data_IF_527174094060
#
_entry.id   IF_527174094060
#
_cell.length_a   1.000
_cell.length_b   1.000
_cell.length_c   1.000
_cell.angle_alpha   90.00
_cell.angle_beta   90.00
_cell.angle_gamma   90.00
#
_symmetry.space_group_name_H-M   'P 1'
#
loop_
_entity.id
_entity.type
_entity.pdbx_description
1 polymer ?
#
# COMPACT_ATOMS: atom_id res chain seq x y z
N UNK A 1 -4.55 -37.93 30.85
CA UNK A 1 -5.54 -37.07 30.24
C UNK A 1 -6.44 -38.21 29.07
N UNK A 2 -7.93 -38.65 29.40
CA UNK A 2 -8.38 -39.24 28.39
C UNK A 2 -8.48 -38.72 27.38
N UNK A 3 -7.63 -38.88 26.23
CA UNK A 3 -7.51 -38.86 25.09
C UNK A 3 -9.12 -38.56 24.42
N UNK A 4 -9.18 -37.34 23.79
CA UNK A 4 -10.22 -36.48 23.55
C UNK A 4 -10.28 -36.79 21.34
N UNK A 5 -10.28 -37.11 21.39
CA UNK A 5 -10.37 -37.44 19.36
C UNK A 5 -10.99 -36.70 18.81
N UNK A 6 -9.69 -35.86 18.12
CA UNK A 6 -10.67 -34.57 16.95
C UNK A 6 -10.88 -33.66 17.69
N UNK A 7 -10.48 -32.78 18.39
CA UNK A 7 -10.75 -31.51 19.32
C UNK A 7 -10.94 -30.72 18.12
N UNK A 8 -9.75 -30.47 16.88
CA UNK A 8 -10.18 -29.77 16.27
C UNK A 8 -11.17 -29.26 15.16
N UNK A 9 -12.24 -30.36 14.98
CA UNK A 9 -13.31 -30.14 14.68
C UNK A 9 -14.45 -29.48 15.56
N UNK A 10 -14.16 -29.29 16.47
CA UNK A 10 -15.64 -28.35 17.62
C UNK A 10 -15.40 -27.06 17.11
N UNK A 11 -16.52 -26.69 17.24
CA UNK A 11 -17.02 -25.65 16.41
C UNK A 11 -16.43 -24.48 17.21
N UNK A 12 -15.22 -23.97 17.42
CA UNK A 12 -14.48 -23.11 18.28
C UNK A 12 -15.38 -21.77 18.71
N UNK A 13 -15.94 -21.27 17.87
CA UNK A 13 -16.94 -19.96 18.14
C UNK A 13 -17.86 -20.43 18.83
N UNK A 14 -18.53 -21.29 18.86
CA UNK A 14 -19.50 -21.81 19.90
C UNK A 14 -19.09 -21.89 20.99
N UNK A 15 -18.17 -22.61 21.34
CA UNK A 15 -16.94 -22.51 22.56
C UNK A 15 -16.66 -21.31 22.81
N UNK A 16 -16.40 -20.69 22.73
CA UNK A 16 -15.73 -19.30 22.73
C UNK A 16 -17.32 -18.10 23.41
N UNK A 17 -17.74 -18.54 22.68
CA UNK A 17 -19.10 -17.88 22.98
C UNK A 17 -19.95 -17.87 24.49
N UNK A 18 -19.79 -19.42 25.16
CA UNK A 18 -20.31 -20.30 25.96
C UNK A 18 -19.60 -19.60 26.94
N UNK A 19 -17.83 -19.23 27.04
CA UNK A 19 -16.94 -19.52 27.73
C UNK A 19 -16.08 -17.58 28.23
N UNK A 20 -17.80 -16.59 27.78
CA UNK A 20 -17.80 -15.63 27.99
C UNK A 20 -16.85 -14.26 26.30
N UNK A 21 -16.76 -14.95 25.73
CA UNK A 21 -16.43 -14.27 24.48
C UNK A 21 -17.61 -13.42 23.73
N UNK A 22 -17.58 -12.31 23.23
CA UNK A 22 -18.18 -11.61 22.68
C UNK A 22 -18.23 -11.29 21.00
N UNK A 23 -19.58 -11.33 19.95
CA UNK A 23 -19.03 -10.98 19.02
C UNK A 23 -18.40 -9.60 18.39
N UNK A 24 -17.82 -9.02 18.41
CA UNK A 24 -17.01 -7.88 17.94
C UNK A 24 -17.78 -7.64 16.47
N UNK A 25 -18.91 -7.02 16.70
CA UNK A 25 -20.03 -6.23 15.50
C UNK A 25 -19.08 -5.85 14.28
N UNK A 26 -18.38 -4.58 14.66
CA UNK A 26 -17.22 -3.86 13.86
C UNK A 26 -16.76 -4.83 12.20
N UNK A 27 -15.99 -5.77 12.91
CA UNK A 27 -15.24 -6.65 12.27
C UNK A 27 -15.95 -8.18 11.94
N UNK A 28 -16.69 -8.62 12.43
CA UNK A 28 -17.75 -10.08 12.12
C UNK A 28 -18.09 -10.04 10.71
N UNK A 29 -17.93 -11.08 10.14
CA UNK A 29 -18.58 -11.53 9.01
C UNK A 29 -19.30 -13.04 8.95
N UNK A 30 -20.65 -13.25 8.86
CA UNK A 30 -21.28 -14.12 8.17
C UNK A 30 -20.64 -15.54 8.66
N UNK A 31 -19.78 -15.71 7.86
CA UNK A 31 -18.94 -17.06 7.49
C UNK A 31 -17.70 -16.78 8.34
N UNK A 32 -17.25 -16.07 9.02
CA UNK A 32 -16.33 -15.72 9.67
C UNK A 32 -16.45 -14.75 11.13
N UNK A 33 -16.53 -15.07 11.87
CA UNK A 33 -16.81 -14.35 13.35
C UNK A 33 -15.94 -13.98 14.09
N UNK A 34 -15.62 -12.58 14.13
CA UNK A 34 -14.58 -12.18 14.92
C UNK A 34 -15.37 -12.23 16.49
N UNK A 35 -14.43 -12.50 17.09
CA UNK A 35 -14.84 -12.88 18.50
C UNK A 35 -13.94 -11.63 19.74
N UNK A 36 -14.25 -11.09 20.92
CA UNK A 36 -13.04 -10.41 21.81
C UNK A 36 -13.78 -10.92 23.24
N UNK A 37 -12.76 -10.62 24.05
CA UNK A 37 -12.87 -10.82 24.91
C UNK A 37 -12.32 -9.73 25.68
N UNK A 38 -13.20 -8.99 26.97
CA UNK A 38 -12.79 -7.92 27.71
C UNK A 38 -11.12 -7.89 28.27
N UNK A 39 -10.89 -9.55 28.59
CA UNK A 39 -9.38 -9.61 29.25
C UNK A 39 -8.27 -9.93 28.42
N UNK A 40 -8.47 -9.64 26.92
CA UNK A 40 -7.61 -10.12 26.03
C UNK A 40 -7.27 -9.13 25.14
N UNK A 41 -6.37 -9.17 24.73
CA UNK A 41 -6.12 -7.61 23.79
C UNK A 41 -6.36 -8.31 22.34
N UNK A 42 -6.98 -7.72 21.57
CA UNK A 42 -7.30 -7.56 19.93
C UNK A 42 -8.56 -8.94 19.94
N UNK A 43 -8.82 -9.07 19.01
CA UNK A 43 -10.05 -10.19 18.47
C UNK A 43 -9.60 -11.53 17.97
N UNK A 44 -10.52 -12.71 18.14
CA UNK A 44 -10.33 -13.88 17.05
C UNK A 44 -11.02 -13.67 16.11
N UNK A 45 -10.49 -14.19 14.84
CA UNK A 45 -11.19 -14.38 13.51
C UNK A 45 -10.93 -15.95 13.60
N UNK A 46 -12.69 -16.50 13.91
CA UNK A 46 -12.71 -17.86 13.68
C UNK A 46 -12.90 -18.16 11.94
N UNK A 47 -12.94 -19.30 12.05
CA UNK A 47 -12.76 -19.86 10.13
C UNK A 47 -13.03 -21.60 10.55
N UNK A 48 -13.96 -21.84 9.79
CA UNK A 48 -14.67 -23.43 9.41
C UNK A 48 -14.04 -23.26 8.17
N UNK A 49 -12.59 -25.29 8.19
CA UNK A 49 -11.70 -25.25 7.16
C UNK A 49 -12.78 -26.83 6.69
N UNK A 50 -12.56 -26.88 5.29
CA UNK A 50 -12.41 -28.74 4.81
C UNK A 50 -11.09 -28.82 4.74
N UNK A 51 -10.29 -29.60 4.85
CA UNK A 51 -9.13 -30.25 4.91
C UNK A 51 -8.98 -31.51 3.58
N UNK A 52 -8.02 -31.26 2.65
CA UNK A 52 -7.68 -32.21 1.97
C UNK A 52 -8.51 -33.74 2.01
N UNK A 53 -8.89 -34.26 2.94
CA UNK A 53 -9.38 -35.30 2.96
C UNK A 53 -10.96 -35.53 3.52
N UNK A 54 -11.36 -34.38 3.22
CA UNK A 54 -12.85 -33.75 3.37
C UNK A 54 -13.67 -33.46 4.83
N UNK A 55 -12.51 -33.94 5.75
CA UNK A 55 -12.54 -33.54 7.11
C UNK A 55 -12.83 -32.26 7.60
N UNK A 56 -13.53 -31.45 8.45
CA UNK A 56 -13.80 -30.25 9.57
C UNK A 56 -12.63 -29.44 9.89
N UNK A 57 -12.25 -28.94 10.41
CA UNK A 57 -11.34 -28.59 11.12
C UNK A 57 -11.70 -26.71 11.23
N UNK A 58 -11.76 -25.98 12.95
CA UNK A 58 -11.94 -25.03 13.32
C UNK A 58 -10.44 -24.37 13.54
N UNK A 59 -10.31 -23.14 12.78
CA UNK A 59 -9.05 -22.47 13.79
C UNK A 59 -9.63 -20.70 13.64
N UNK A 60 -8.44 -20.22 14.89
CA UNK A 60 -8.48 -18.82 14.48
C UNK A 60 -7.40 -18.15 14.17
N UNK A 61 -7.42 -16.90 14.30
CA UNK A 61 -6.54 -15.99 13.95
C UNK A 61 -6.35 -14.55 15.21
N UNK A 62 -5.66 -14.23 15.77
CA UNK A 62 -5.52 -13.48 16.45
C UNK A 62 -5.19 -12.44 15.64
N UNK A 63 -6.23 -10.93 15.63
CA UNK A 63 -5.85 -10.26 14.78
C UNK A 63 -4.85 -9.01 15.03
N UNK A 64 -4.53 -9.21 16.26
CA UNK A 64 -3.25 -8.24 16.83
C UNK A 64 -1.67 -8.58 16.41
N UNK A 65 -1.81 -10.00 16.51
CA UNK A 65 -0.30 -10.85 16.28
C UNK A 65 -0.18 -11.19 15.14
N UNK A 66 -1.64 -11.40 14.45
CA UNK A 66 -1.94 -12.55 13.47
C UNK A 66 -1.55 -14.15 13.49
N UNK A 67 -1.22 -14.70 14.95
CA UNK A 67 -1.18 -15.82 14.99
C UNK A 67 -2.28 -16.47 14.73
N UNK A 68 -1.96 -18.30 13.78
CA UNK A 68 -3.26 -18.96 13.69
C UNK A 68 -3.46 -20.13 14.71
N UNK A 69 -4.06 -20.03 15.27
CA UNK A 69 -4.06 -21.64 16.74
C UNK A 69 -5.54 -22.53 15.92
N UNK A 70 -5.41 -23.15 16.59
CA UNK A 70 -6.98 -24.08 17.17
C UNK A 70 -6.96 -24.11 18.38
N UNK A 71 -8.06 -24.76 18.79
CA UNK A 71 -8.77 -24.97 20.54
C UNK A 71 -7.47 -25.85 20.92
N UNK A 72 -6.16 -26.00 20.50
CA UNK A 72 -5.55 -27.32 21.64
C UNK A 72 -4.66 -25.78 22.18
N UNK A 73 -3.66 -25.45 20.61
CA UNK A 73 -3.05 -23.74 20.87
C UNK A 73 -3.62 -23.06 21.67
N UNK A 74 -4.94 -22.53 21.41
CA UNK A 74 -5.60 -21.98 22.14
C UNK A 74 -5.74 -22.19 23.98
N UNK A 75 -6.29 -23.31 24.47
CA UNK A 75 -5.58 -23.53 25.33
C UNK A 75 -4.67 -23.83 26.21
N UNK A 76 -3.41 -24.06 25.00
CA UNK A 76 -1.79 -24.20 25.45
C UNK A 76 -1.80 -22.45 25.98
N UNK A 77 -1.75 -21.56 25.13
CA UNK A 77 -1.50 -20.27 25.19
C UNK A 77 -1.96 -19.64 26.26
N UNK A 78 -3.04 -19.84 26.62
CA UNK A 78 -4.16 -19.38 28.15
C UNK A 78 -3.78 -19.90 29.19
N UNK A 79 -2.90 -21.10 29.28
CA UNK A 79 -2.98 -22.20 30.18
C UNK A 79 -4.24 -22.29 30.78
N UNK A 80 -4.39 -22.72 30.41
CA UNK A 80 -6.24 -23.54 30.28
C UNK A 80 -6.33 -25.26 29.46
N UNK A 81 -6.85 -26.11 30.85
CA UNK A 81 -7.24 -27.20 30.15
C UNK A 81 -8.22 -26.82 29.24
N UNK A 82 -8.24 -28.55 28.32
CA UNK A 82 -9.52 -28.52 27.38
C UNK A 82 -10.72 -29.18 27.77
N UNK A 83 -10.48 -29.66 28.84
CA UNK A 83 -11.80 -29.96 29.78
C UNK A 83 -12.38 -28.65 30.48
N UNK A 84 -12.08 -27.95 30.97
CA UNK A 84 -12.52 -26.63 31.69
C UNK A 84 -13.07 -25.90 30.34
N UNK A 85 -12.51 -25.20 29.58
CA UNK A 85 -12.75 -25.17 28.22
C UNK A 85 -14.15 -25.44 27.60
N UNK A 86 -14.39 -27.02 27.57
CA UNK A 86 -15.67 -27.46 27.21
C UNK A 86 -16.60 -27.30 28.12
N UNK A 87 -16.33 -27.23 29.72
CA UNK A 87 -16.92 -27.31 30.79
C UNK A 87 -18.16 -28.47 30.60
N UNK A 88 -17.66 -29.90 30.38
CA UNK A 88 -18.55 -30.52 30.35
C UNK A 88 -19.27 -30.94 29.03
N UNK A 89 -19.97 -30.13 27.84
CA UNK A 89 -20.77 -29.92 26.85
C UNK A 89 -19.65 -30.41 25.96
N UNK A 90 -18.77 -31.20 26.00
CA UNK A 90 -18.15 -32.34 24.28
C UNK A 90 -19.14 -32.67 23.97
N UNK A 91 -20.19 -33.59 24.02
CA UNK A 91 -21.07 -33.85 23.45
C UNK A 91 -22.36 -33.16 22.70
N UNK A 92 -22.51 -32.00 23.41
CA UNK A 92 -23.19 -30.80 23.14
C UNK A 92 -22.76 -30.21 22.07
N UNK A 93 -21.19 -29.99 21.79
CA UNK A 93 -20.42 -29.00 20.87
C UNK A 93 -20.08 -30.08 19.48
N UNK A 94 -20.38 -31.53 19.72
CA UNK A 94 -19.57 -32.31 18.80
C UNK A 94 -21.42 -32.34 17.98
N UNK A 95 -22.30 -32.71 18.50
CA UNK A 95 -24.00 -32.36 17.82
C UNK A 95 -23.96 -31.16 16.89
N UNK A 96 -23.24 -30.19 17.90
CA UNK A 96 -23.87 -28.75 17.40
C UNK A 96 -24.02 -28.52 16.00
N UNK A 97 -25.07 -28.54 15.04
CA UNK A 97 -24.96 -27.52 13.48
C UNK A 97 -24.58 -26.15 13.58
N UNK A 98 -23.44 -25.70 13.40
CA UNK A 98 -22.89 -24.53 12.90
C UNK A 98 -23.55 -23.86 11.61
N UNK A 99 -23.54 -22.62 11.66
CA UNK A 99 -24.35 -21.65 10.93
C UNK A 99 -22.74 -21.49 9.65
N UNK A 100 -21.86 -21.51 9.91
CA UNK A 100 -20.67 -21.63 9.19
C UNK A 100 -20.28 -22.56 8.19
N UNK A 101 -20.20 -21.50 7.02
CA UNK A 101 -19.45 -22.41 6.12
C UNK A 101 -18.36 -23.25 5.64
N UNK A 102 -18.11 -23.93 5.29
CA UNK A 102 -16.79 -24.57 5.05
C UNK A 102 -16.01 -24.23 4.29
N UNK A 103 -14.41 -23.50 4.43
CA UNK A 103 -13.93 -23.56 2.93
C UNK A 103 -13.19 -24.38 2.37
N UNK A 104 -12.72 -24.29 1.77
CA UNK A 104 -12.17 -25.31 0.49
C UNK A 104 -10.95 -24.95 0.78
N UNK A 105 -9.79 -25.26 1.76
CA UNK A 105 -8.71 -24.77 1.51
C UNK A 105 -7.63 -25.66 0.20
N UNK A 106 -8.05 -26.27 -0.47
CA UNK A 106 -7.51 -27.54 -1.35
C UNK A 106 -7.46 -26.52 -3.00
N UNK A 107 -8.00 -25.92 -3.26
CA UNK A 107 -7.81 -25.15 -4.50
C UNK A 107 -8.11 -23.71 -4.50
N UNK A 108 -9.08 -23.06 -3.66
CA UNK A 108 -9.66 -21.61 -3.33
C UNK A 108 -8.48 -20.34 -3.49
N UNK A 109 -7.21 -20.44 -2.92
CA UNK A 109 -5.74 -19.65 -3.55
C UNK A 109 -5.58 -19.45 -5.25
N UNK A 110 -6.18 -20.01 -6.10
CA UNK A 110 -5.62 -19.86 -7.38
C UNK A 110 -6.92 -19.34 -8.16
N UNK A 111 -8.23 -19.73 -7.98
CA UNK A 111 -9.31 -19.74 -9.19
C UNK A 111 -9.67 -18.19 -8.81
N UNK A 112 -9.95 -17.53 -7.24
CA UNK A 112 -10.56 -16.75 -6.62
C UNK A 112 -9.30 -15.54 -7.31
N UNK A 113 -8.19 -15.78 -6.75
CA UNK A 113 -7.24 -15.16 -6.78
C UNK A 113 -7.24 -14.76 -8.94
N UNK A 114 -7.11 -15.75 -9.68
CA UNK A 114 -7.34 -15.66 -10.74
C UNK A 114 -8.03 -14.72 -11.48
N UNK A 115 -9.57 -14.80 -10.75
CA UNK A 115 -10.63 -14.12 -10.84
C UNK A 115 -10.25 -12.66 -10.54
N UNK A 116 -9.82 -12.07 -9.42
CA UNK A 116 -9.13 -10.99 -8.89
C UNK A 116 -8.70 -10.20 -9.75
N UNK A 117 -7.32 -11.03 -10.53
CA UNK A 117 -6.55 -10.68 -11.51
C UNK A 117 -7.19 -10.17 -12.68
N UNK A 118 -8.31 -11.30 -12.87
CA UNK A 118 -9.25 -10.55 -14.51
C UNK A 118 -10.05 -9.43 -13.93
N UNK A 119 -10.70 -9.59 -13.25
CA UNK A 119 -11.39 -8.19 -12.53
C UNK A 119 -10.48 -6.75 -12.55
N UNK A 120 -9.39 -6.86 -12.23
CA UNK A 120 -8.45 -5.77 -12.42
C UNK A 120 -8.21 -5.53 -13.24
N UNK A 121 -7.56 -6.77 -14.39
CA UNK A 121 -7.09 -5.83 -15.68
C UNK A 121 -8.08 -5.54 -16.44
N UNK A 122 -9.60 -5.90 -15.95
CA UNK A 122 -10.18 -5.26 -17.21
C UNK A 122 -11.14 -4.26 -16.81
N UNK A 123 -10.38 -3.33 -15.14
CA UNK A 123 -10.94 -2.18 -14.79
C UNK A 123 -10.08 -0.98 -16.06
N UNK A 124 -11.38 -0.03 -15.64
CA UNK A 124 -11.15 1.36 -16.39
C UNK A 124 -9.62 1.85 -15.78
N UNK A 125 -8.57 2.33 -16.50
CA UNK A 125 -7.51 3.40 -15.43
C UNK A 125 -8.15 4.54 -15.02
N UNK A 126 -7.46 4.89 -14.18
CA UNK A 126 -8.07 5.82 -13.15
C UNK A 126 -8.30 7.19 -13.75
N UNK A 127 -8.67 7.88 -13.28
CA UNK A 127 -9.07 9.34 -14.03
C UNK A 127 -8.21 10.35 -13.25
N UNK A 128 -7.37 10.68 -13.55
CA UNK A 128 -6.70 11.68 -12.56
C UNK A 128 -7.19 13.09 -12.92
N UNK A 129 -7.52 13.23 -13.91
CA UNK A 129 -8.15 15.18 -13.87
C UNK A 129 -9.75 14.91 -12.82
N UNK A 130 -10.14 13.93 -12.63
CA UNK A 130 -11.40 13.63 -11.46
C UNK A 130 -11.06 12.79 -10.48
N UNK A 131 -9.81 12.56 -10.21
CA UNK A 131 -9.44 12.24 -8.94
C UNK A 131 -9.53 12.59 -7.70
N UNK A 132 -10.89 12.85 -7.10
CA UNK A 132 -11.48 13.15 -6.20
C UNK A 132 -11.08 13.23 -4.76
N UNK A 133 -10.49 12.14 -4.87
CA UNK A 133 -9.53 11.23 -3.52
C UNK A 133 -8.08 12.03 -3.24
N UNK A 134 -7.88 11.87 -4.62
CA UNK A 134 -6.07 12.56 -4.65
C UNK A 134 -6.15 14.05 -4.05
N UNK A 135 -7.62 14.77 -4.52
CA UNK A 135 -6.86 16.11 -4.27
C UNK A 135 -7.54 16.63 -3.11
N UNK A 136 -8.48 15.35 -2.39
CA UNK A 136 -8.97 15.86 -1.13
C UNK A 136 -8.10 15.90 -0.33
N UNK A 137 -6.77 14.83 -0.70
CA UNK A 137 -5.39 14.63 0.27
C UNK A 137 -4.68 15.76 0.16
N UNK A 138 -4.57 16.33 -0.60
CA UNK A 138 -3.96 17.52 -0.92
C UNK A 138 -3.05 17.45 -1.76
N UNK A 139 -2.73 16.64 -2.33
CA UNK A 139 -2.15 15.60 -3.54
C UNK A 139 -2.03 15.99 -4.74
N UNK A 140 -0.63 16.61 -5.60
CA UNK A 140 -0.79 17.30 -6.90
C UNK A 140 -0.92 15.56 -7.90
N UNK A 141 -1.99 15.88 -8.04
CA UNK A 141 -2.45 14.38 -9.57
C UNK A 141 -1.49 14.24 -10.40
N UNK A 142 -0.71 15.37 -10.94
CA UNK A 142 0.42 15.35 -12.13
C UNK A 142 1.62 13.82 -11.27
N UNK A 143 1.85 13.99 -10.05
CA UNK A 143 2.52 13.26 -9.19
C UNK A 143 2.33 11.88 -9.72
N UNK A 144 1.13 11.30 -10.48
CA UNK A 144 0.58 9.96 -10.33
C UNK A 144 0.72 9.49 -11.79
N UNK A 145 0.84 10.42 -12.82
CA UNK A 145 1.10 10.12 -14.10
C UNK A 145 2.12 9.11 -14.44
N UNK A 146 3.16 9.43 -13.68
CA UNK A 146 3.98 7.93 -14.25
C UNK A 146 4.07 6.69 -13.47
N UNK A 147 3.42 6.51 -12.61
CA UNK A 147 2.38 5.57 -12.19
C UNK A 147 0.57 4.92 -12.68
N UNK A 148 0.45 5.16 -13.82
CA UNK A 148 -1.15 5.60 -14.22
C UNK A 148 -1.90 4.37 -14.65
N UNK A 149 -0.55 2.95 -14.85
CA UNK A 149 -0.84 1.95 -15.57
C UNK A 149 -1.22 0.70 -14.17
N UNK A 150 -0.49 1.36 -12.89
CA UNK A 150 -1.20 0.51 -11.50
C UNK A 150 -2.69 0.99 -10.95
N UNK A 151 -3.21 2.47 -11.66
CA UNK A 151 -4.19 3.00 -11.30
C UNK A 151 -5.63 2.78 -11.76
N UNK A 152 -6.76 2.03 -11.20
CA UNK A 152 -7.78 1.72 -11.72
C UNK A 152 -8.96 1.96 -11.18
N UNK A 153 -9.81 2.05 -11.86
CA UNK A 153 -11.74 2.63 -11.00
C UNK A 153 -12.56 1.96 -11.35
N UNK A 154 -13.56 2.08 -10.77
CA UNK A 154 -14.89 1.41 -10.70
C UNK A 154 -16.15 1.99 -11.37
N UNK A 155 -17.23 1.85 -11.18
CA UNK A 155 -18.44 2.90 -11.77
C UNK A 155 -18.43 4.16 -11.05
N UNK A 156 -17.74 4.18 -9.41
CA UNK A 156 -18.06 4.83 -8.05
C UNK A 156 -16.70 5.82 -8.98
N UNK A 157 -15.67 5.94 -9.18
CA UNK A 157 -14.63 6.46 -9.31
C UNK A 157 -13.66 6.05 -7.90
N UNK A 158 -13.95 5.39 -7.46
CA UNK A 158 -13.25 4.74 -6.63
C UNK A 158 -11.89 4.57 -6.81
N UNK A 159 -10.48 4.65 -6.49
CA UNK A 159 -9.25 4.48 -6.70
C UNK A 159 -8.90 3.25 -6.43
N UNK A 160 -8.27 2.16 -7.24
CA UNK A 160 -8.21 0.84 -7.18
C UNK A 160 -6.96 0.24 -7.36
N UNK A 161 -5.90 -0.43 -6.11
CA UNK A 161 -4.99 -0.41 -6.74
C UNK A 161 -4.74 -2.23 -5.89
N UNK A 162 -3.66 -2.72 -7.06
CA UNK A 162 -2.99 -3.96 -7.17
C UNK A 162 -2.66 -4.07 -5.73
N UNK A 163 -2.89 -5.56 -4.67
CA UNK A 163 -1.55 -6.09 -3.85
C UNK A 163 -0.87 -7.03 -4.15
N UNK A 164 0.08 -7.31 -3.64
CA UNK A 164 1.05 -8.03 -3.88
C UNK A 164 1.63 -8.59 -2.73
N UNK A 165 1.97 -10.04 -3.35
CA UNK A 165 2.55 -11.11 -1.91
C UNK A 165 4.03 -11.96 -2.65
N UNK A 166 5.30 -11.74 -2.14
CA UNK A 166 6.36 -12.86 -2.54
C UNK A 166 6.11 -14.71 -2.33
N UNK A 167 6.49 -15.19 -2.74
CA UNK A 167 6.01 -17.04 -2.44
C UNK A 167 7.65 -17.68 -2.66
N UNK A 168 7.94 -18.25 -1.67
CA UNK A 168 9.28 -19.03 -2.31
C UNK A 168 8.77 -20.55 -2.70
N UNK A 169 9.04 -21.00 -4.09
CA UNK A 169 8.90 -22.07 -4.37
C UNK A 169 10.29 -22.43 -5.28
N UNK A 170 10.35 -23.82 -3.93
CA UNK A 170 11.74 -24.83 -4.66
C UNK A 170 12.34 -25.12 -5.94
N UNK A 171 10.89 -25.48 -6.85
CA UNK A 171 11.59 -25.54 -8.33
C UNK A 171 11.88 -24.14 -9.09
N UNK A 172 11.98 -23.23 -8.26
CA UNK A 172 11.82 -21.80 -9.25
C UNK A 172 13.11 -21.28 -8.65
N UNK A 173 14.53 -20.60 -9.58
CA UNK A 173 15.78 -19.73 -9.02
C UNK A 173 15.11 -18.61 -8.59
N UNK A 174 14.31 -18.12 -8.47
CA UNK A 174 13.54 -16.96 -8.41
C UNK A 174 12.35 -16.83 -7.30
N UNK A 175 12.15 -15.90 -6.46
CA UNK A 175 10.99 -16.09 -5.82
C UNK A 175 9.89 -15.13 -6.27
N UNK A 176 8.97 -15.32 -7.10
CA UNK A 176 7.94 -14.81 -7.92
C UNK A 176 7.09 -14.05 -6.80
N UNK A 177 6.75 -12.72 -7.37
CA UNK A 177 5.56 -11.47 -6.86
C UNK A 177 4.65 -11.93 -7.61
N UNK A 178 3.88 -12.18 -6.85
CA UNK A 178 1.97 -12.45 -7.87
C UNK A 178 1.02 -10.89 -7.14
N UNK A 179 0.72 -10.77 -8.28
CA UNK A 179 -0.62 -9.96 -7.47
C UNK A 179 -1.74 -10.87 -6.38
N UNK A 180 -1.86 -10.67 -5.34
CA UNK A 180 -2.55 -11.56 -4.61
C UNK A 180 -4.35 -11.12 -4.22
N UNK A 181 -4.69 -9.88 -4.41
CA UNK A 181 -5.38 -8.79 -4.07
C UNK A 181 -5.66 -7.67 -5.04
N UNK A 182 -6.96 -6.63 -4.61
CA UNK A 182 -6.88 -5.70 -4.82
C UNK A 182 -7.63 -4.65 -3.38
N UNK A 183 -7.12 -3.33 -3.76
CA UNK A 183 -7.47 -2.59 -2.31
C UNK A 183 -8.73 -1.62 -3.25
N UNK A 184 -9.75 -1.39 -2.84
CA UNK A 184 -10.55 -0.41 -3.24
C UNK A 184 -10.79 0.93 -2.06
N UNK A 185 -10.62 1.94 -2.75
CA UNK A 185 -10.16 3.26 -1.36
C UNK A 185 -11.49 4.12 -2.16
N UNK A 186 -12.40 4.48 -1.18
CA UNK A 186 -13.87 4.91 -1.24
C UNK A 186 -13.46 6.51 -1.64
N UNK A 187 -14.19 7.06 -2.39
CA UNK A 187 -14.28 8.54 -2.61
C UNK A 187 -15.68 8.97 -1.64
N UNK A 188 -16.48 7.99 -1.23
CA UNK A 188 -17.83 8.03 -0.24
C UNK A 188 -17.38 7.22 0.74
N UNK A 189 -16.92 7.23 1.82
CA UNK A 189 -16.91 6.32 3.22
C UNK A 189 -18.35 5.49 3.30
N UNK A 190 -18.41 4.40 3.62
CA UNK A 190 -19.48 3.81 3.92
C UNK A 190 -19.34 3.77 5.68
N UNK A 191 -20.88 4.99 5.72
CA UNK A 191 -21.13 5.18 7.03
C UNK A 191 -22.16 4.01 7.95
N UNK A 192 -23.06 2.80 6.84
CA UNK A 192 -23.70 1.53 7.48
C UNK A 192 -23.44 0.72 6.85
N UNK A 193 -23.68 -0.56 7.50
CA UNK A 193 -23.27 -1.87 7.23
C UNK A 193 -24.39 -2.66 6.25
N UNK A 194 -24.41 -3.35 5.97
CA UNK A 194 -25.16 -4.23 4.72
C UNK A 194 -26.54 -4.38 4.99
N UNK A 195 -26.67 -4.22 6.62
CA UNK A 195 -28.26 -4.20 6.88
C UNK A 195 -28.76 -2.70 7.57
N UNK A 196 -27.77 -1.47 6.91
CA UNK A 196 -28.42 -0.50 7.56
C UNK A 196 -28.09 0.05 8.74
N UNK A 197 -27.41 -0.47 9.61
CA UNK A 197 -26.85 -0.14 11.16
C UNK A 197 -25.87 0.94 11.20
N UNK A 198 -26.16 2.14 11.16
CA UNK A 198 -25.03 2.87 11.49
C UNK A 198 -23.78 2.01 12.45
N UNK A 199 -22.60 2.60 11.34
CA UNK A 199 -21.19 2.15 11.41
C UNK A 199 -20.43 3.38 12.56
N UNK A 200 -19.59 2.58 13.79
CA UNK A 200 -19.04 3.87 14.62
C UNK A 200 -17.76 4.81 13.96
N UNK A 201 -17.27 3.72 13.00
CA UNK A 201 -16.81 5.02 11.96
C UNK A 201 -17.11 4.25 10.73
N UNK A 202 -17.08 5.36 9.84
CA UNK A 202 -17.05 5.23 8.37
C UNK A 202 -15.89 4.46 7.69
N UNK A 203 -16.12 2.88 6.49
CA UNK A 203 -15.13 2.39 6.03
C UNK A 203 -14.69 3.25 4.71
N UNK A 204 -13.28 3.74 4.97
CA UNK A 204 -12.65 4.20 4.15
C UNK A 204 -12.20 3.11 2.59
N UNK A 205 -12.19 2.07 3.25
CA UNK A 205 -11.65 1.67 2.32
C UNK A 205 -12.22 -0.01 2.15
N UNK A 206 -11.96 -1.10 1.00
CA UNK A 206 -12.78 -2.52 0.89
C UNK A 206 -11.67 -3.04 0.19
N UNK A 207 -10.80 -4.35 0.86
CA UNK A 207 -10.17 -5.51 0.35
C UNK A 207 -10.81 -5.99 -0.12
N UNK A 208 -10.18 -6.92 -1.20
CA UNK A 208 -10.47 -8.16 -1.91
C UNK A 208 -9.68 -8.66 -2.20
N UNK A 209 -9.42 -10.11 -2.17
CA UNK A 209 -8.74 -11.30 -2.32
C UNK A 209 -7.30 -11.26 -0.58
N UNK A 210 -6.08 -11.44 -1.01
CA UNK A 210 -5.02 -11.73 0.17
C UNK A 210 -5.27 -10.06 0.35
N UNK A 211 -5.02 -10.07 1.82
CA UNK A 211 -3.98 -8.40 1.80
C UNK A 211 -2.43 -8.49 1.59
N UNK A 212 -2.09 -8.01 1.16
CA UNK A 212 -0.46 -7.53 0.69
C UNK A 212 -0.32 -6.30 0.20
N UNK A 213 1.28 -6.02 -0.26
CA UNK A 213 1.68 -5.00 -0.33
C UNK A 213 1.47 -4.17 -1.56
N UNK A 214 0.83 -2.50 -1.03
CA UNK A 214 0.77 -1.71 -2.54
C UNK A 214 2.20 -1.35 -3.13
N UNK A 215 2.11 -1.24 -4.26
CA UNK A 215 3.38 -0.79 -5.01
C UNK A 215 3.08 -0.10 -6.00
N UNK A 216 3.59 1.18 -6.33
CA UNK A 216 3.22 1.99 -7.48
C UNK A 216 4.86 2.26 -7.82
N UNK A 217 5.37 2.14 -9.42
CA UNK A 217 6.88 2.45 -9.75
C UNK A 217 6.47 2.67 -11.45
N UNK A 218 7.49 3.63 -11.94
CA UNK A 218 7.21 3.82 -13.41
C UNK A 218 7.39 2.70 -14.21
N UNK A 219 7.12 2.65 -15.35
CA UNK A 219 6.96 1.75 -16.26
C UNK A 219 8.70 1.36 -16.49
N UNK A 220 9.39 2.65 -16.33
CA UNK A 220 11.30 1.93 -16.88
C UNK A 220 11.76 2.34 -14.82
N UNK A 221 11.89 0.55 -14.92
CA UNK A 221 12.52 0.59 -13.56
C UNK A 221 13.95 0.37 -13.43
N UNK A 222 14.45 0.86 -14.51
CA UNK A 222 16.15 1.34 -14.93
C UNK A 222 16.51 2.51 -14.38
N UNK A 223 15.15 3.33 -14.01
CA UNK A 223 15.37 5.13 -13.63
C UNK A 223 15.60 5.05 -12.10
N UNK A 224 14.82 3.59 -11.60
CA UNK A 224 14.71 3.87 -9.71
C UNK A 224 16.05 4.13 -9.02
N UNK A 225 15.75 5.28 -8.11
CA UNK A 225 16.74 5.98 -7.62
C UNK A 225 16.30 5.63 -6.03
N UNK A 226 14.93 6.22 -5.74
CA UNK A 226 14.38 5.79 -4.02
C UNK A 226 13.28 4.86 -4.24
N UNK A 227 13.38 4.18 -3.20
CA UNK A 227 12.37 3.38 -2.36
C UNK A 227 11.82 3.94 -1.59
N UNK A 228 10.16 4.44 -1.46
CA UNK A 228 10.15 4.73 -0.12
C UNK A 228 8.78 3.91 0.07
N UNK A 229 9.19 3.16 1.15
CA UNK A 229 8.14 2.89 2.31
C UNK A 229 6.94 3.39 3.34
N UNK A 230 6.03 2.89 3.55
CA UNK A 230 4.97 3.70 4.28
C UNK A 230 3.68 2.90 4.55
N UNK A 231 2.96 3.09 5.82
CA UNK A 231 1.51 2.55 5.78
C UNK A 231 0.70 2.69 4.99
N UNK A 232 0.25 3.65 4.07
CA UNK A 232 -0.28 3.62 3.18
C UNK A 232 0.54 4.61 2.09
N UNK A 233 -0.16 4.20 0.95
CA UNK A 233 0.62 4.93 -0.32
C UNK A 233 0.14 6.49 -0.46
N UNK A 234 -0.88 6.76 0.68
CA UNK A 234 -0.91 8.16 0.21
C UNK A 234 0.03 8.53 0.83
N UNK A 235 0.75 8.86 1.77
CA UNK A 235 1.86 9.01 2.70
C UNK A 235 3.13 8.89 1.67
N UNK A 236 3.42 8.07 0.87
CA UNK A 236 4.51 7.83 -0.06
C UNK A 236 4.24 8.40 -0.91
N UNK A 237 2.95 9.39 -1.37
CA UNK A 237 2.79 10.35 -2.53
C UNK A 237 3.16 11.76 -1.53
N UNK A 238 2.87 12.12 0.14
CA UNK A 238 2.63 13.34 0.14
C UNK A 238 4.45 13.39 0.61
N UNK A 239 4.78 12.15 1.11
CA UNK A 239 6.57 12.14 1.28
C UNK A 239 7.42 12.48 0.11
N UNK A 240 6.53 12.33 -1.17
CA UNK A 240 6.96 12.27 -2.40
C UNK A 240 7.23 13.96 -3.17
N UNK A 241 6.10 14.34 -2.64
CA UNK A 241 5.46 15.62 -2.96
C UNK A 241 6.48 16.82 -1.70
N UNK A 242 6.31 16.16 -0.82
CA UNK A 242 7.17 17.21 0.35
C UNK A 242 8.63 17.65 0.10
N UNK A 243 9.28 16.47 -0.38
CA UNK A 243 10.41 15.99 -0.79
C UNK A 243 10.91 16.48 -2.01
N UNK A 244 10.03 16.98 -2.93
CA UNK A 244 10.61 17.36 -4.32
C UNK A 244 10.65 16.10 -5.23
N UNK A 245 10.91 14.61 -4.65
CA UNK A 245 11.26 13.68 -5.32
C UNK A 245 10.72 13.20 -6.70
N UNK A 246 11.73 13.04 -7.70
CA UNK A 246 11.51 12.70 -9.07
C UNK A 246 10.07 11.22 -9.38
N UNK A 247 8.99 11.29 -9.72
CA UNK A 247 7.98 10.38 -9.42
C UNK A 247 8.59 9.28 -10.23
N UNK A 248 9.26 9.54 -11.95
CA UNK A 248 10.00 8.49 -12.34
C UNK A 248 10.89 7.68 -11.92
N UNK A 249 12.42 8.34 -11.01
CA UNK A 249 12.84 7.42 -10.10
C UNK A 249 12.84 7.16 -8.61
N UNK A 250 11.18 7.00 -8.76
CA UNK A 250 10.72 6.56 -7.07
C UNK A 250 9.75 5.25 -7.39
N UNK A 251 10.09 4.67 -6.34
CA UNK A 251 8.98 3.58 -6.25
C UNK A 251 8.17 3.91 -4.88
N UNK A 252 7.17 3.77 -4.67
CA UNK A 252 6.11 4.26 -3.58
C UNK A 252 5.61 2.45 -3.12
N UNK A 253 6.05 1.82 -1.95
CA UNK A 253 5.65 0.68 -1.16
C UNK A 253 4.94 0.88 -0.22
N UNK A 254 4.19 0.48 -0.17
CA UNK A 254 2.56 0.42 0.96
C UNK A 254 2.23 -1.20 1.53
N UNK A 255 2.33 -0.66 3.08
CA UNK A 255 2.06 -1.70 3.59
C UNK A 255 0.52 -2.04 4.26
N UNK A 256 -0.60 -0.97 3.24
CA UNK A 256 -2.03 -1.26 3.32
C UNK A 256 -1.90 -1.30 4.73
N UNK A 257 -1.43 -0.78 5.36
CA UNK A 257 -1.54 -1.16 7.41
C UNK A 257 -1.48 -2.38 7.75
N UNK A 258 -0.97 -3.04 6.84
CA UNK A 258 -1.05 -4.50 7.86
C UNK A 258 0.47 -5.11 7.45
N UNK A 259 1.15 -5.24 8.51
CA UNK A 259 2.60 -5.39 8.82
C UNK A 259 3.04 -7.41 9.41
N UNK A 260 3.00 -8.03 8.47
CA UNK A 260 3.94 -9.28 8.84
C UNK A 260 5.23 -9.06 8.34
N UNK A 261 5.94 -8.85 9.05
CA UNK A 261 7.45 -8.90 8.88
C UNK A 261 8.02 -10.27 8.28
N UNK A 262 7.78 -11.23 7.85
CA UNK A 262 7.91 -12.31 7.32
C UNK A 262 7.47 -12.12 5.73
N UNK A 263 6.32 -11.81 5.57
CA UNK A 263 5.82 -11.41 3.79
C UNK A 263 6.58 -10.24 3.71
N UNK A 264 7.05 -9.25 4.25
CA UNK A 264 7.43 -8.44 3.74
C UNK A 264 8.82 -8.30 3.51
N UNK A 265 9.76 -9.25 4.45
CA UNK A 265 11.06 -9.42 3.81
C UNK A 265 11.20 -10.27 2.74
N UNK A 266 10.19 -10.91 2.25
CA UNK A 266 10.69 -12.09 1.50
C UNK A 266 9.56 -11.07 0.33
N UNK A 267 8.74 -10.20 0.10
CA UNK A 267 8.23 -9.13 -0.86
C UNK A 267 9.97 -8.55 -1.31
N UNK A 268 10.17 -7.93 -0.30
CA UNK A 268 11.23 -6.81 -0.50
C UNK A 268 12.54 -7.58 -0.72
N UNK A 269 12.81 -8.69 -0.33
CA UNK A 269 14.51 -9.53 -0.91
C UNK A 269 13.89 -10.08 -1.94
N UNK A 270 12.57 -10.12 -2.77
CA UNK A 270 12.47 -10.25 -4.35
C UNK A 270 12.62 -8.87 -5.15
N UNK A 271 11.73 -8.10 -4.53
CA UNK A 271 11.85 -6.89 -5.22
C UNK A 271 13.10 -6.24 -5.90
N UNK A 272 14.47 -6.46 -4.73
CA UNK A 272 15.27 -5.27 -4.87
C UNK A 272 15.92 -6.54 -5.98
N UNK A 273 15.49 -7.60 -5.47
CA UNK A 273 16.64 -8.90 -6.58
C UNK A 273 16.44 -8.29 -8.08
N UNK A 274 14.88 -8.21 -8.58
CA UNK A 274 14.66 -7.86 -9.61
C UNK A 274 15.16 -6.74 -10.16
N UNK A 275 14.87 -5.47 -9.03
CA UNK A 275 15.03 -3.86 -9.58
C UNK A 275 16.57 -4.15 -9.78
N UNK A 276 17.46 -4.36 -9.45
CA UNK A 276 18.91 -4.44 -9.34
C UNK A 276 19.34 -5.73 -10.80
N UNK A 277 18.50 -6.12 -11.02
CA UNK A 277 18.37 -7.35 -12.50
C UNK A 277 18.21 -6.25 -13.97
N UNK A 278 17.17 -5.83 -13.53
CA UNK A 278 16.01 -5.00 -14.39
C UNK A 278 17.44 -3.59 -14.79
N UNK A 279 18.07 -3.21 -13.87
CA UNK A 279 18.82 -2.46 -14.05
C UNK A 279 20.11 -2.53 -14.48
N UNK A 280 20.31 -3.52 -14.17
CA UNK A 280 22.10 -4.80 -15.07
C UNK A 280 21.82 -4.85 -16.18
N UNK A 281 20.47 -5.60 -16.42
CA UNK A 281 20.10 -5.88 -18.20
C UNK A 281 19.89 -5.04 -18.43
N UNK A 282 19.33 -4.25 -18.40
CA UNK A 282 19.11 -2.48 -19.22
C UNK A 282 20.66 -1.92 -19.76
N UNK A 283 21.57 -1.82 -18.58
CA UNK A 283 23.28 -1.23 -19.10
C UNK A 283 23.72 -2.04 -19.82
N UNK A 284 23.71 -3.73 -19.43
CA UNK A 284 24.14 -4.57 -20.36
C UNK A 284 24.00 -4.40 -21.79
N UNK A 285 22.45 -4.41 -21.72
CA UNK A 285 22.15 -4.07 -23.20
C UNK A 285 22.63 -2.81 -24.34
N UNK A 286 22.23 -2.05 -23.28
CA UNK A 286 22.76 -0.30 -23.72
C UNK A 286 24.29 -0.78 -24.19
N UNK A 287 25.63 -1.41 -23.66
CA UNK A 287 26.96 -1.76 -23.55
C UNK A 287 26.75 -2.29 -25.20
N UNK A 288 26.25 -3.32 -25.22
CA UNK A 288 25.85 -3.98 -26.61
C UNK A 288 25.86 -3.58 -27.58
N UNK A 289 24.93 -2.91 -27.51
CA UNK A 289 24.35 -1.82 -28.34
C UNK A 289 25.33 -0.50 -29.02
N UNK A 290 26.06 0.04 -28.01
CA UNK A 290 26.76 1.17 -27.64
C UNK A 290 28.31 0.65 -28.55
N UNK A 291 29.18 -0.70 -28.17
CA UNK A 291 30.07 -1.54 -29.02
C UNK A 291 29.77 -1.97 -30.28
N UNK A 292 28.64 -2.32 -30.80
CA UNK A 292 27.72 -2.58 -32.01
C UNK A 292 28.34 -0.97 -32.59
N UNK A 293 27.77 -0.24 -32.36
CA UNK A 293 27.63 1.17 -32.85
C UNK A 293 29.32 1.96 -33.01
N UNK A 294 29.88 1.74 -32.33
CA UNK A 294 31.21 1.84 -32.35
C UNK A 294 31.68 1.27 -33.38
N UNK A 295 31.81 0.16 -33.82
CA UNK A 295 32.11 -0.95 -34.49
C UNK A 295 31.53 0.30 -35.88
N UNK A 296 30.29 -0.20 -36.23
CA UNK A 296 30.02 0.83 -37.78
C UNK A 296 31.03 2.30 -37.70
N UNK A 297 31.04 2.88 -36.94
CA UNK A 297 31.87 4.24 -36.81
C UNK A 297 33.33 3.74 -36.99
N UNK A 298 33.86 2.75 -36.49
CA UNK A 298 35.13 2.44 -37.39
C UNK A 298 35.43 2.00 -38.05
N UNK A 299 34.03 1.28 -38.71
CA UNK A 299 34.24 1.05 -40.33
C UNK A 299 33.74 2.29 -41.39
N UNK A 300 33.96 3.20 -40.61
CA UNK A 300 33.37 4.60 -41.52
C UNK A 300 31.54 4.49 -41.94
N UNK A 301 30.92 3.56 -41.25
CA UNK A 301 29.77 3.38 -41.84
C UNK A 301 28.90 4.30 -40.85
N UNK A 302 29.09 4.81 -39.98
CA UNK A 302 28.25 5.78 -39.07
C UNK A 302 29.54 7.04 -38.77
N UNK A 303 28.68 7.99 -38.62
CA UNK A 303 29.27 9.37 -37.63
C UNK A 303 28.91 9.31 -36.32
N UNK A 304 29.81 9.42 -35.69
CA UNK A 304 29.01 9.28 -33.69
C UNK A 304 28.09 10.70 -33.14
N UNK A 305 27.79 11.08 -34.12
CA UNK A 305 26.54 11.83 -33.45
C UNK A 305 25.10 11.11 -33.44
N UNK A 306 24.36 11.59 -32.36
CA UNK A 306 22.50 11.19 -32.40
C UNK A 306 21.96 11.29 -33.58
N UNK A 307 21.92 11.69 -34.26
CA UNK A 307 21.40 12.06 -35.62
C UNK A 307 21.51 10.75 -36.69
N UNK A 308 22.37 10.46 -36.47
CA UNK A 308 23.19 8.96 -37.93
C UNK A 308 22.26 8.27 -37.74
N UNK A 309 21.85 7.74 -38.60
CA UNK A 309 20.74 6.63 -38.88
C UNK A 309 21.08 5.67 -39.59
N UNK A 310 21.40 4.13 -39.69
CA UNK A 310 22.35 3.21 -40.78
C UNK A 310 21.14 2.75 -40.91
N UNK A 311 20.83 2.26 -42.05
CA UNK A 311 19.78 0.96 -42.70
C UNK A 311 20.32 0.25 -43.10
N UNK A 312 20.47 -1.00 -42.88
CA UNK A 312 20.81 -2.32 -43.62
C UNK A 312 19.72 -2.93 -44.10
N UNK A 313 19.85 -3.43 -45.48
CA UNK A 313 19.11 -4.70 -46.23
C UNK A 313 19.40 -5.53 -45.85
N UNK A 314 18.84 -6.79 -45.46
CA UNK A 314 19.24 -7.91 -45.63
C UNK A 314 18.03 -9.20 -45.74
N UNK A 315 18.54 -9.78 -46.63
CA UNK A 315 17.51 -11.20 -47.10
C UNK A 315 17.24 -12.34 -46.20
N UNK A 316 16.77 -12.47 -45.21
CA UNK A 316 16.33 -13.63 -43.98
C UNK A 316 15.10 -14.32 -44.64
N UNK A 317 14.98 -16.27 -44.10
CA UNK A 317 14.72 -17.09 -45.09
C UNK A 317 13.79 -17.47 -43.76
N UNK A 318 12.69 -17.46 -44.09
CA UNK A 318 11.23 -17.51 -43.09
C UNK A 318 11.08 -19.07 -43.62
N UNK A 319 11.22 -20.01 -42.84
CA UNK A 319 10.89 -21.35 -42.53
C UNK A 319 9.69 -21.65 -42.66
N UNK A 320 8.69 -21.91 -43.06
CA UNK A 320 7.08 -22.22 -42.24
C UNK A 320 7.19 -23.26 -42.22
N UNK A 321 6.91 -24.36 -41.39
CA UNK A 321 6.96 -25.08 -40.68
C UNK A 321 5.10 -26.09 -40.91
N UNK A 322 4.82 -26.83 -41.33
CA UNK A 322 3.15 -27.56 -40.89
C UNK A 322 3.68 -28.71 -39.82
N UNK A 323 2.70 -28.03 -38.96
CA UNK A 323 2.79 -29.08 -37.68
C UNK A 323 2.80 -30.78 -38.13
N UNK A 324 1.61 -30.62 -38.70
CA UNK A 324 0.92 -32.14 -38.74
C UNK A 324 1.47 -32.96 -39.43
N UNK A 325 3.01 -32.36 -40.87
CA UNK A 325 3.58 -32.99 -41.56
C UNK A 325 4.90 -33.52 -41.74
N UNK A 326 5.39 -32.61 -40.64
CA UNK A 326 7.22 -32.82 -40.99
C UNK A 326 7.91 -32.65 -42.59
N UNK A 327 6.55 -31.81 -43.59
CA UNK A 327 7.31 -31.16 -44.66
C UNK A 327 7.70 -29.36 -44.74
N UNK A 328 8.57 -29.59 -44.97
CA UNK A 328 9.12 -28.15 -45.33
C UNK A 328 8.32 -27.68 -46.62
N UNK A 329 7.50 -26.08 -46.61
CA UNK A 329 6.68 -25.96 -47.09
C UNK A 329 7.23 -25.53 -48.61
N UNK A 330 8.11 -24.33 -48.07
CA UNK A 330 8.97 -23.11 -48.78
C UNK A 330 9.94 -22.37 -48.20
N UNK A 331 11.19 -22.43 -48.69
CA UNK A 331 11.92 -21.04 -47.97
C UNK A 331 11.53 -20.19 -48.56
N UNK A 332 10.69 -18.95 -47.76
CA UNK A 332 10.39 -17.67 -48.80
C UNK A 332 11.91 -16.45 -48.33
N UNK A 333 12.37 -15.96 -49.20
CA UNK A 333 13.30 -15.35 -48.73
C UNK A 333 12.57 -14.26 -48.63
N UNK A 334 12.78 -13.42 -47.76
CA UNK A 334 11.94 -12.41 -47.85
C UNK A 334 13.50 -10.99 -47.17
N UNK A 335 13.31 -9.77 -48.14
CA UNK A 335 14.01 -8.42 -47.74
C UNK A 335 13.74 -8.03 -46.28
N UNK A 336 14.77 -7.83 -45.21
CA UNK A 336 14.52 -7.05 -44.33
C UNK A 336 15.30 -6.16 -43.83
N UNK A 337 14.37 -4.68 -43.42
CA UNK A 337 15.70 -3.64 -43.16
C UNK A 337 15.79 -3.59 -41.64
N UNK A 338 16.90 -3.39 -40.97
CA UNK A 338 17.29 -3.13 -39.52
C UNK A 338 17.88 -1.65 -39.45
N UNK A 339 17.48 -0.75 -39.01
CA UNK A 339 17.79 0.29 -38.25
C UNK A 339 18.68 0.45 -37.32
N UNK A 340 19.31 0.90 -37.39
CA UNK A 340 20.87 1.27 -36.49
C UNK A 340 20.88 2.41 -36.13
N UNK A 341 20.41 3.14 -34.72
CA UNK A 341 20.91 4.18 -34.46
C UNK A 341 21.73 4.45 -33.13
N UNK A 342 22.84 5.61 -32.84
CA UNK A 342 23.08 5.73 -31.73
C UNK A 342 22.55 5.29 -30.73
N UNK A 343 22.65 4.11 -29.63
CA UNK A 343 21.87 4.47 -28.61
C UNK A 343 22.26 5.55 -27.65
N UNK A 344 20.99 5.57 -27.03
CA UNK A 344 20.77 6.62 -25.72
C UNK A 344 21.57 6.13 -24.44
N UNK A 345 22.37 6.74 -23.75
CA UNK A 345 22.57 6.44 -22.68
C UNK A 345 22.14 6.05 -21.94
N UNK A 346 22.41 4.98 -21.28
CA UNK A 346 21.66 4.65 -20.03
C UNK A 346 22.61 4.62 -18.72
N UNK A 347 22.38 5.02 -17.51
CA UNK A 347 22.98 5.08 -16.25
C UNK A 347 23.35 3.82 -15.95
N UNK A 348 24.76 3.48 -15.86
CA UNK A 348 25.28 2.42 -14.69
C UNK A 348 24.47 1.99 -13.57
N UNK A 349 24.01 0.77 -13.58
CA UNK A 349 23.48 0.07 -12.26
C UNK A 349 23.79 1.04 -10.82
N UNK A 350 23.26 1.13 -10.20
CA UNK A 350 23.54 1.61 -8.74
C UNK A 350 24.24 1.02 -7.87
N UNK A 351 24.98 1.05 -6.97
CA UNK A 351 25.68 0.46 -6.03
C UNK A 351 24.25 -0.20 -4.51
N UNK A 352 23.82 1.21 -4.76
CA UNK A 352 22.95 1.00 -3.86
C UNK A 352 21.58 2.04 -4.04
N UNK A 353 20.44 1.63 -3.41
CA UNK A 353 18.98 2.71 -3.79
C UNK A 353 19.00 3.24 -2.30
N UNK A 354 18.38 4.70 -2.40
CA UNK A 354 18.04 5.43 -1.66
C UNK A 354 16.71 4.98 -1.41
N UNK A 355 17.08 4.34 0.29
CA UNK A 355 15.66 3.41 0.86
C UNK A 355 15.25 4.57 1.83
N UNK A 356 14.03 4.89 2.03
CA UNK A 356 13.35 5.72 2.95
C UNK A 356 12.29 5.18 3.44
N UNK A 357 12.27 4.89 5.16
CA UNK A 357 10.72 4.80 5.88
C UNK A 357 10.52 5.98 6.30
N UNK A 358 9.17 6.16 6.23
CA UNK A 358 8.33 7.27 6.33
C UNK A 358 6.53 6.92 6.85
N UNK A 359 6.93 6.20 8.40
CA UNK A 359 5.65 5.40 8.66
C UNK A 359 5.40 6.31 10.01
N UNK A 360 3.73 6.51 10.23
CA UNK A 360 2.99 7.08 10.93
C UNK A 360 3.86 7.44 12.52
N UNK A 361 3.65 8.81 13.01
CA UNK A 361 4.06 9.67 13.79
C UNK A 361 3.34 8.84 15.23
N UNK A 362 3.00 7.20 15.21
CA UNK A 362 2.05 6.72 16.66
C UNK A 362 3.23 5.99 16.88
N UNK A 363 2.70 4.89 18.31
CA UNK A 363 3.40 3.96 18.57
C UNK A 363 3.71 2.57 17.57
N UNK A 364 2.64 2.47 16.64
CA UNK A 364 2.30 1.28 16.02
C UNK A 364 3.17 1.36 14.57
N UNK A 365 3.30 2.57 13.98
CA UNK A 365 4.18 3.22 13.40
C UNK A 365 5.27 2.96 13.46
N UNK A 366 6.15 3.50 14.48
CA UNK A 366 7.56 3.32 15.04
C UNK A 366 8.04 1.93 15.09
N UNK A 367 6.99 1.18 15.79
CA UNK A 367 7.14 -0.15 15.97
C UNK A 367 7.27 -0.83 14.55
N UNK A 368 6.76 -0.82 13.45
CA UNK A 368 6.70 -0.71 12.37
C UNK A 368 8.13 -0.60 11.34
N UNK A 369 8.22 0.59 11.62
CA UNK A 369 9.89 1.13 11.10
C UNK A 369 10.83 0.63 11.70
N UNK A 370 10.83 -0.06 13.18
CA UNK A 370 12.09 -0.28 13.87
C UNK A 370 12.19 -1.86 12.79
N UNK A 371 11.12 -2.83 12.66
CA UNK A 371 10.97 -4.01 11.99
C UNK A 371 11.40 -3.77 10.69
N UNK A 372 10.71 -2.54 9.98
CA UNK A 372 11.00 -2.80 8.70
C UNK A 372 12.44 -2.02 8.42
N UNK A 373 13.22 -1.47 9.63
CA UNK A 373 14.86 -1.00 9.23
C UNK A 373 15.50 -1.57 9.66
N UNK A 374 15.25 -3.00 10.66
CA UNK A 374 16.10 -4.17 10.63
C UNK A 374 15.86 -5.17 9.51
N UNK A 375 14.66 -5.58 8.45
CA UNK A 375 14.67 -6.28 7.27
C UNK A 375 15.69 -5.47 6.17
N UNK A 376 15.39 -4.00 6.11
CA UNK A 376 16.33 -3.72 5.29
C UNK A 376 17.77 -3.34 5.08
N UNK A 377 18.10 -3.10 6.51
CA UNK A 377 19.27 -3.57 7.13
C UNK A 377 19.75 -4.86 6.66
N UNK A 378 19.19 -5.63 6.90
CA UNK A 378 19.61 -7.17 6.49
C UNK A 378 19.67 -7.40 4.99
N UNK A 379 18.78 -6.88 4.67
CA UNK A 379 18.52 -7.08 2.75
C UNK A 379 19.70 -6.29 1.67
N UNK A 380 19.86 -4.85 2.43
CA UNK A 380 20.69 -4.35 1.95
C UNK A 380 22.09 -3.57 2.38
N UNK A 381 22.54 -4.30 3.55
CA UNK A 381 23.67 -3.73 4.18
C UNK A 381 23.58 -2.62 4.13
N UNK A 382 22.70 -1.74 4.61
CA UNK A 382 22.65 -0.19 4.70
C UNK A 382 21.67 0.31 5.28
N UNK A 383 21.32 1.31 5.94
CA UNK A 383 20.46 1.81 7.17
C UNK A 383 19.42 2.74 6.08
N UNK A 384 18.47 2.54 6.15
CA UNK A 384 17.25 3.39 5.21
C UNK A 384 17.28 4.94 6.01
N UNK A 385 16.88 5.66 5.01
CA UNK A 385 16.82 7.65 5.46
C UNK A 385 15.24 7.21 6.34
N UNK A 386 15.71 7.47 7.39
CA UNK A 386 14.16 7.27 8.13
C UNK A 386 13.58 8.92 8.62
N UNK A 387 11.92 9.35 7.48
CA UNK A 387 11.51 10.74 8.01
C UNK A 387 10.64 10.20 9.10
N UNK A 388 10.62 11.05 10.04
CA UNK A 388 9.41 11.18 10.89
C UNK A 388 8.78 12.50 10.95
N UNK A 389 7.48 12.44 10.75
CA UNK A 389 5.93 13.29 10.28
C UNK A 389 6.39 13.59 11.75
N UNK A 390 6.29 15.54 11.34
CA UNK A 390 6.26 16.48 12.71
C UNK A 390 4.72 16.06 12.83
N UNK A 391 3.43 16.29 12.51
CA UNK A 391 2.49 15.82 13.02
C UNK A 391 2.10 14.48 12.78
N UNK A 392 0.85 13.59 12.71
CA UNK A 392 0.84 12.35 13.16
C UNK A 392 1.36 11.67 11.47
N UNK A 393 1.44 11.98 10.47
CA UNK A 393 1.49 11.47 9.04
C UNK A 393 2.15 12.10 7.91
N UNK A 394 2.71 11.62 7.05
CA UNK A 394 3.15 12.40 5.89
C UNK A 394 2.18 13.21 5.28
N UNK A 395 0.92 12.76 5.04
CA UNK A 395 -0.20 13.13 4.47
C UNK A 395 -0.73 14.65 5.28
N UNK A 396 -0.71 14.60 6.51
CA UNK A 396 -1.05 15.74 7.74
C UNK A 396 0.20 17.22 7.64
N UNK A 397 1.50 16.31 7.36
CA UNK A 397 2.71 17.18 6.91
C UNK A 397 2.54 18.02 5.62
N UNK A 398 2.21 17.33 4.53
CA UNK A 398 1.58 17.78 3.26
C UNK A 398 0.97 19.08 3.68
N UNK A 399 -0.18 18.77 4.05
CA UNK A 399 -0.99 19.52 4.40
C UNK A 399 -1.02 20.69 4.96
N UNK A 400 -0.19 20.56 6.27
CA UNK A 400 0.69 21.48 6.93
C UNK A 400 1.32 22.44 5.84
N UNK A 401 2.31 21.97 5.15
CA UNK A 401 3.16 22.30 4.50
C UNK A 401 2.46 23.41 3.19
N UNK A 402 1.21 22.65 2.24
CA UNK A 402 0.07 23.88 1.88
C UNK A 402 -0.48 25.03 2.62
N UNK A 403 -0.58 24.90 3.59
CA UNK A 403 -1.43 25.94 4.85
C UNK A 403 -0.19 27.35 4.58
N UNK A 404 1.23 26.35 5.49
CA UNK A 404 1.55 27.24 5.84
C UNK A 404 3.13 27.70 4.48
N UNK A 405 2.69 27.28 3.26
CA UNK A 405 3.17 27.74 1.98
C UNK A 405 4.61 27.41 2.22
N UNK A 406 5.02 26.09 3.34
CA UNK A 406 6.64 26.31 3.03
C UNK A 406 6.67 24.62 3.34
N UNK A 407 7.59 23.93 2.49
CA UNK A 407 7.99 22.32 2.24
C UNK A 407 8.68 21.93 3.30
N UNK A 408 9.29 23.02 4.02
CA UNK A 408 10.12 22.64 5.58
C UNK A 408 9.43 22.73 6.50
N UNK A 409 8.79 21.40 7.08
CA UNK A 409 7.59 21.17 8.14
C UNK A 409 8.60 20.63 9.66
N UNK A 410 8.77 21.89 10.49
CA UNK A 410 9.24 21.49 11.52
C UNK A 410 9.02 22.23 12.73
N UNK A 411 9.70 22.23 14.22
CA UNK A 411 8.78 23.17 14.79
C UNK A 411 9.32 24.62 14.53
N UNK A 412 10.24 24.89 14.25
CA UNK A 412 10.93 25.99 14.23
C UNK A 412 9.98 26.80 12.82
N UNK A 413 10.01 26.15 11.76
CA UNK A 413 8.88 26.48 10.42
C UNK A 413 7.67 27.21 11.17
N UNK A 414 6.78 25.84 11.89
CA UNK A 414 5.30 26.25 12.14
C UNK A 414 5.49 27.19 13.82
N UNK A 415 7.04 27.39 14.74
CA UNK A 415 6.46 28.63 15.43
C UNK A 415 7.02 30.18 14.60
N UNK A 416 7.47 30.02 13.58
CA UNK A 416 7.65 30.95 12.80
C UNK A 416 6.21 32.25 12.13
N UNK A 417 5.53 30.90 11.80
CA UNK A 417 4.30 30.86 10.96
C UNK A 417 3.23 31.28 12.09
N UNK A 418 3.36 30.96 13.39
CA UNK A 418 2.47 31.01 14.36
C UNK A 418 3.09 32.40 14.68
N UNK A 419 3.76 32.92 14.80
CA UNK A 419 4.09 34.11 15.78
C UNK A 419 3.86 35.28 14.56
N UNK A 420 4.36 35.18 13.26
CA UNK A 420 4.01 36.09 12.18
C UNK A 420 2.45 36.26 12.29
N UNK A 421 1.53 35.21 12.60
CA UNK A 421 0.17 35.19 12.61
C UNK A 421 -0.58 35.77 13.40
N UNK A 422 0.02 35.48 14.61
CA UNK A 422 -0.43 36.28 16.30
C UNK A 422 0.06 37.50 15.69
N UNK A 423 1.25 38.07 15.32
CA UNK A 423 1.60 39.50 15.10
C UNK A 423 0.70 40.66 13.99
N UNK A 424 0.00 39.77 12.72
CA UNK A 424 -0.79 40.40 11.88
C UNK A 424 -2.14 40.39 12.68
N UNK A 425 -2.44 39.04 13.29
CA UNK A 425 -4.26 39.38 13.80
C UNK A 425 -3.95 40.59 14.73
N UNK A 426 -3.02 40.94 15.75
CA UNK A 426 -3.30 42.07 16.64
C UNK A 426 -3.02 43.32 16.11
N UNK A 427 -2.09 43.30 14.66
CA UNK A 427 -2.25 44.88 13.81
C UNK A 427 -3.24 45.13 13.50
N UNK A 428 -3.08 46.38 13.76
CA UNK A 428 -4.40 47.49 13.29
C UNK A 428 -4.23 47.73 11.94
N UNK A 429 -3.30 47.81 11.14
CA UNK A 429 -2.84 48.56 9.70
C UNK A 429 -2.93 46.59 8.82
N UNK A 430 -3.47 45.77 9.53
CA UNK A 430 -3.54 44.34 8.69
C UNK A 430 -5.04 44.48 8.20
N UNK A 431 -5.81 44.35 7.07
CA UNK A 431 -6.81 43.73 6.71
C UNK A 431 -7.64 42.94 7.15
N UNK A 432 -9.39 43.19 7.20
CA UNK A 432 -10.22 42.53 7.83
C UNK A 432 -9.82 40.70 6.97
N UNK A 433 -10.00 40.92 5.85
CA UNK A 433 -9.78 39.87 5.19
C UNK A 433 -8.86 39.45 5.08
N UNK A 434 -7.73 39.81 5.41
CA UNK A 434 -6.33 39.48 5.43
C UNK A 434 -6.15 38.25 7.20
N UNK A 435 -6.93 39.00 8.06
CA UNK A 435 -7.00 38.64 9.46
C UNK A 435 -7.92 36.88 9.63
N UNK A 436 -9.14 37.57 8.27
CA UNK A 436 -10.25 35.65 8.69
C UNK A 436 -9.19 35.06 7.88
N UNK A 437 -8.49 34.87 6.99
CA UNK A 437 -7.44 34.47 5.95
C UNK A 437 -6.30 33.48 7.21
N UNK A 438 -5.93 34.23 7.74
CA UNK A 438 -5.13 34.22 8.69
C UNK A 438 -5.68 32.95 9.82
N UNK A 439 -6.76 33.59 9.95
CA UNK A 439 -7.51 32.67 11.46
C UNK A 439 -8.31 31.13 10.75
N UNK A 440 -8.55 31.25 9.29
CA UNK A 440 -8.95 29.81 8.86
C UNK A 440 -7.79 29.09 8.35
N UNK A 441 -6.50 29.80 8.04
CA UNK A 441 -5.59 28.58 8.32
C UNK A 441 -4.63 27.99 10.12
N UNK A 442 -5.34 28.84 11.02
CA UNK A 442 -4.99 28.31 12.05
C UNK A 442 -5.73 27.50 12.44
N UNK A 443 -6.91 27.73 12.21
CA UNK A 443 -8.37 26.58 12.42
C UNK A 443 -7.84 25.34 11.67
N UNK A 444 -7.40 25.29 10.56
CA UNK A 444 -6.91 24.34 9.91
C UNK A 444 -5.48 23.98 10.31
N UNK A 445 -5.16 24.07 10.71
CA UNK A 445 -3.34 23.90 11.44
C UNK A 445 -4.26 23.04 12.72
N UNK A 446 -4.87 23.35 13.68
CA UNK A 446 -5.43 23.13 14.72
C UNK A 446 -6.24 21.49 14.78
N UNK A 447 -6.88 21.53 13.48
CA UNK A 447 -7.81 20.32 13.38
C UNK A 447 -6.72 19.46 12.58
N UNK A 448 -5.57 19.68 12.19
CA UNK A 448 -4.13 18.53 11.99
C UNK A 448 -3.66 18.05 13.11
N UNK A 449 -3.21 19.21 13.54
CA UNK A 449 -1.85 19.11 14.83
C UNK A 449 -2.26 20.13 15.59
N UNK A 450 -3.38 19.41 16.47
CA UNK A 450 -3.80 20.47 17.84
C UNK A 450 -2.89 21.59 18.71
N UNK A 451 -3.52 22.72 19.00
CA UNK A 451 -2.50 23.45 19.45
C UNK A 451 -2.98 22.83 21.19
N UNK A 452 -1.99 23.24 21.83
CA UNK A 452 -2.37 23.68 23.50
C UNK A 452 -3.32 24.17 23.70
N UNK A 453 -4.09 24.72 24.89
CA UNK A 453 -5.28 25.34 25.34
C UNK A 453 -4.79 26.58 25.69
N UNK A 454 -3.78 26.85 25.94
CA UNK A 454 -3.10 28.21 25.76
C UNK A 454 -3.22 29.31 24.08
N UNK A 455 -2.80 28.26 23.31
CA UNK A 455 -2.85 28.84 22.18
C UNK A 455 -4.42 28.81 21.93
N UNK A 456 -4.90 27.73 22.07
CA UNK A 456 -6.46 27.99 21.72
C UNK A 456 -7.07 29.27 22.06
N UNK A 457 -7.30 29.56 23.46
CA UNK A 457 -7.43 30.60 23.93
C UNK A 457 -6.95 32.05 23.51
N UNK A 458 -5.99 31.85 23.17
CA UNK A 458 -5.28 33.63 22.33
C UNK A 458 -6.18 33.24 20.71
N UNK A 459 -6.40 32.05 20.57
CA UNK A 459 -7.45 32.54 19.06
C UNK A 459 -8.46 32.54 19.43
N UNK A 460 -9.39 32.02 20.36
CA UNK A 460 -10.81 32.25 20.87
C UNK A 460 -11.09 33.66 20.76
N UNK A 461 -9.87 34.89 21.41
CA UNK A 461 -10.45 36.07 22.10
C UNK A 461 -9.71 36.87 20.84
N UNK A 462 -8.97 36.11 19.81
CA UNK A 462 -8.84 37.22 18.69
C UNK A 462 -9.93 37.02 17.57
N UNK A 463 -10.85 35.91 17.54
CA UNK A 463 -11.64 35.32 17.18
C UNK A 463 -12.69 36.44 17.16
N UNK A 464 -13.50 36.21 18.61
CA UNK A 464 -14.47 36.97 19.33
C UNK A 464 -14.20 38.46 18.72
N UNK A 465 -12.70 39.45 18.74
CA UNK A 465 -12.72 40.90 18.85
C UNK A 465 -13.03 40.88 16.74
N UNK A 466 -12.37 39.82 15.58
CA UNK A 466 -12.90 39.97 14.60
C UNK A 466 -14.24 39.91 14.64
N UNK A 467 -14.98 39.13 15.06
CA UNK A 467 -16.55 39.13 14.85
C UNK A 467 -17.12 40.91 15.43
N UNK A 468 -16.75 41.34 16.34
CA UNK A 468 -16.96 42.11 16.74
C UNK A 468 -16.90 43.73 15.85
N UNK A 469 -15.75 43.48 15.17
CA UNK A 469 -15.31 44.43 14.37
C UNK A 469 -16.00 44.18 13.20
N UNK A 470 -16.62 43.51 12.67
CA UNK A 470 -17.15 42.98 11.52
C UNK A 470 -18.83 43.59 11.69
N UNK A 471 -19.19 43.27 12.62
CA UNK A 471 -20.63 43.78 13.26
C UNK A 471 -20.89 45.30 13.50
N UNK A 472 -19.97 46.00 13.71
CA UNK A 472 -19.83 47.53 13.62
C UNK A 472 -20.42 48.05 11.92
N UNK A 473 -19.41 47.18 11.49
CA UNK A 473 -19.06 47.84 9.79
C UNK A 473 -20.87 48.10 9.24
N UNK A 474 -21.62 46.66 9.60
CA UNK A 474 -22.35 46.57 9.55
C UNK A 474 -23.99 47.38 9.95
N UNK A 475 -24.09 48.31 10.66
CA UNK A 475 -24.96 49.08 11.40
C UNK A 475 -24.66 50.57 10.93
N UNK A 476 -23.41 50.99 10.04
CA UNK A 476 -23.82 52.05 9.16
C UNK A 476 -24.16 52.31 7.50
N UNK A 477 -25.47 52.35 7.66
CA UNK A 477 -26.18 52.35 6.76
C UNK A 477 -27.63 53.05 6.71
#
# INVERSE_FOLDING_TARGET
MSYIPNLTALPLHEILLDNGYVINKNKHSKNNPCLKHENEEGSLVIFKNQNKDGSISYTYKETHTDKVGNIITFCKDRNISVEDLLAGKLEGYRNKKDTLQARDNSSENNEEIQKIINEFKNLKPYDLQNATLIKKRGIDTKLLEPYKEHLKTDNFNNLILATYLAFENKNLNVIPIHQCGINKRLNTPLSTDKEGNIRDKPLKSIAQGSKGIEVLFSNNLSLVKNVIVTENIFDSLAYLELQGLEPKESVLISTAGQFNAQKLELFLKSFFKQLKGRQQGAYNHYLKQEEQWQELVRQGRASDDFNSVIVETYTDIIKNYQREKNALIYNKQVERTREYRKPKPVNKPQDSFNVILAFDNDIKGKGYKEKCEGILYALTQQFPTIYTPFSKDCNDDLKLAHIIENKAINIDTMAEFLESSLEKLKDNYTSTQEKENIMDKLEQIDSIKPFNERLKGILENAKENLQAQSCVKGRGR
#
